data_IF_403736246254
#
_entry.id   IF_403736246254
#
_cell.length_a   1.000
_cell.length_b   1.000
_cell.length_c   1.000
_cell.angle_alpha   90.00
_cell.angle_beta   90.00
_cell.angle_gamma   90.00
#
_symmetry.space_group_name_H-M   'P 1'
#
loop_
_entity.id
_entity.type
_entity.pdbx_description
1 polymer ?
#
# COMPACT_ATOMS: atom_id res chain seq x y z
N UNK A 1 0.94 -25.80 0.42
CA UNK A 1 -0.47 -24.98 -0.13
C UNK A 1 -0.70 -23.63 1.28
N UNK A 2 -0.22 -24.09 2.36
CA UNK A 2 -0.26 -22.83 3.69
C UNK A 2 -0.03 -21.65 3.40
N UNK A 3 1.29 -21.09 2.30
CA UNK A 3 1.88 -20.32 1.91
C UNK A 3 0.90 -19.06 1.13
N UNK A 4 0.73 -20.72 -0.34
CA UNK A 4 -0.13 -19.78 -1.45
C UNK A 4 -1.79 -18.80 -0.75
N UNK A 5 -2.62 -19.53 0.19
CA UNK A 5 -3.37 -19.15 0.91
C UNK A 5 -2.86 -17.70 1.71
N UNK A 6 -1.93 -17.98 2.37
CA UNK A 6 -1.82 -16.56 3.49
C UNK A 6 -1.05 -15.40 2.66
N UNK A 7 -0.29 -15.55 0.83
CA UNK A 7 -0.64 -14.67 0.01
C UNK A 7 -1.46 -13.98 -0.19
N UNK A 8 -2.83 -15.10 -0.62
CA UNK A 8 -4.22 -14.62 -1.28
C UNK A 8 -5.18 -13.95 -0.09
N UNK A 9 -4.69 -14.10 0.93
CA UNK A 9 -5.25 -13.57 2.57
C UNK A 9 -5.12 -12.36 2.64
N UNK A 10 -4.00 -11.79 2.46
CA UNK A 10 -3.07 -10.63 2.72
C UNK A 10 -3.03 -9.88 1.42
N UNK A 11 -3.38 -10.52 0.27
CA UNK A 11 -3.32 -9.70 -0.69
C UNK A 11 -5.26 -9.15 -0.75
N UNK A 12 -6.31 -9.93 -0.88
CA UNK A 12 -7.24 -9.51 -0.63
C UNK A 12 -7.81 -9.20 0.45
N UNK A 13 -7.21 -9.05 2.11
CA UNK A 13 -7.38 -7.94 3.18
C UNK A 13 -6.71 -6.42 2.34
N UNK A 14 -5.75 -6.85 2.22
CA UNK A 14 -4.77 -5.43 1.66
C UNK A 14 -5.92 -4.17 0.74
N UNK A 15 -6.11 -5.32 -0.39
CA UNK A 15 -6.72 -4.62 -1.06
C UNK A 15 -8.23 -4.17 -0.40
N UNK A 16 -9.31 -4.93 -0.08
CA UNK A 16 -10.25 -4.56 0.90
C UNK A 16 -9.84 -3.47 1.91
N UNK A 17 -9.06 -3.11 2.43
CA UNK A 17 -8.62 -2.38 3.67
C UNK A 17 -8.43 -1.25 2.59
N UNK A 18 -7.36 -0.98 1.16
CA UNK A 18 -7.59 0.12 0.24
C UNK A 18 -8.64 1.00 0.16
N UNK A 19 -9.64 -0.32 -0.33
CA UNK A 19 -11.04 0.29 -1.16
C UNK A 19 -11.87 0.87 -0.11
N UNK A 20 -11.78 0.30 1.08
CA UNK A 20 -12.44 0.97 2.06
C UNK A 20 -12.07 2.41 3.02
N UNK A 21 -10.76 2.54 2.67
CA UNK A 21 -10.02 3.95 2.57
C UNK A 21 -10.84 5.16 1.29
N UNK A 22 -10.48 4.77 0.36
CA UNK A 22 -10.91 5.27 -1.20
C UNK A 22 -12.56 5.57 -0.64
N UNK A 23 -13.34 4.34 -0.49
CA UNK A 23 -14.83 4.94 -0.14
C UNK A 23 -14.94 5.81 0.92
N UNK A 24 -14.41 5.94 1.83
CA UNK A 24 -14.11 7.03 3.40
C UNK A 24 -13.82 8.83 2.61
N UNK A 25 -12.94 8.16 1.91
CA UNK A 25 -12.27 9.28 0.73
C UNK A 25 -13.52 10.40 0.12
N UNK A 26 -14.02 9.20 -0.72
CA UNK A 26 -14.99 9.72 -1.76
C UNK A 26 -16.49 9.96 -1.24
N UNK A 27 -16.69 9.37 0.11
CA UNK A 27 -17.53 9.98 1.18
C UNK A 27 -17.43 11.08 1.58
N UNK A 28 -16.14 11.40 2.29
CA UNK A 28 -15.70 12.92 2.98
C UNK A 28 -15.70 13.91 1.62
N UNK A 29 -15.27 13.76 0.65
CA UNK A 29 -15.13 14.66 0.12
C UNK A 29 -16.70 15.24 -0.49
N UNK A 30 -17.61 14.37 -0.29
CA UNK A 30 -19.34 14.36 -0.88
C UNK A 30 -19.92 14.96 0.36
N UNK A 31 -19.39 15.00 1.24
CA UNK A 31 -20.18 15.58 2.65
C UNK A 31 -19.20 16.91 3.00
N UNK A 32 -18.09 16.98 2.88
CA UNK A 32 -17.47 18.37 2.89
C UNK A 32 -18.39 19.55 1.57
N UNK A 33 -18.67 19.14 0.48
CA UNK A 33 -19.09 19.75 -0.62
C UNK A 33 -20.82 19.99 -0.50
N UNK A 34 -21.45 19.41 0.46
CA UNK A 34 -22.61 19.45 0.63
C UNK A 34 -23.46 20.00 2.09
N UNK A 35 -22.52 19.49 2.84
CA UNK A 35 -22.95 20.14 4.66
C UNK A 35 -21.58 20.90 5.25
N UNK A 36 -22.60 21.96 5.77
CA UNK A 36 -21.28 22.53 6.96
C UNK A 36 -20.52 21.42 7.75
N UNK A 37 -19.29 21.88 7.50
CA UNK A 37 -18.27 21.37 8.71
C UNK A 37 -18.34 21.07 10.12
N UNK A 38 -19.15 22.12 10.40
CA UNK A 38 -19.32 21.78 12.06
C UNK A 38 -20.20 20.68 12.33
N UNK A 39 -20.71 19.92 11.83
CA UNK A 39 -22.00 19.49 12.11
C UNK A 39 -21.49 17.81 12.12
N UNK A 40 -20.49 17.68 11.25
CA UNK A 40 -20.00 16.42 10.53
C UNK A 40 -19.06 15.79 11.17
N UNK A 41 -17.27 16.76 11.88
CA UNK A 41 -16.63 16.52 11.81
C UNK A 41 -16.09 15.47 13.54
N UNK A 42 -16.69 15.81 13.97
CA UNK A 42 -17.15 14.19 15.30
C UNK A 42 -17.06 13.06 14.39
N UNK A 43 -18.19 12.92 14.09
CA UNK A 43 -18.37 11.49 13.01
C UNK A 43 -16.86 10.98 12.08
N UNK A 44 -16.79 11.90 11.33
CA UNK A 44 -15.65 11.96 10.54
C UNK A 44 -14.43 11.47 11.29
N UNK A 45 -14.29 11.96 12.43
CA UNK A 45 -12.74 11.74 12.90
C UNK A 45 -13.08 10.59 13.97
N UNK A 46 -14.08 10.32 14.24
CA UNK A 46 -14.34 8.86 14.59
C UNK A 46 -14.32 7.76 13.86
N UNK A 47 -14.84 8.32 11.95
CA UNK A 47 -14.38 7.04 11.35
C UNK A 47 -13.31 7.13 10.73
N UNK A 48 -12.57 8.03 10.74
CA UNK A 48 -11.02 7.75 10.40
C UNK A 48 -10.37 7.02 11.75
N UNK A 49 -10.59 7.36 12.91
CA UNK A 49 -9.90 6.61 14.08
C UNK A 49 -10.62 4.87 13.76
N UNK A 50 -11.36 4.81 13.18
CA UNK A 50 -11.48 3.27 13.50
C UNK A 50 -10.62 2.94 12.06
N UNK A 51 -11.23 3.79 11.27
CA UNK A 51 -9.62 3.41 9.61
C UNK A 51 -8.32 3.09 9.60
N UNK A 52 -7.90 3.84 10.62
CA UNK A 52 -6.47 4.08 11.19
C UNK A 52 -6.69 2.58 12.28
N UNK A 53 -7.45 2.29 13.70
CA UNK A 53 -7.26 1.21 14.39
C UNK A 53 -7.41 -0.11 13.14
N UNK A 54 -8.45 0.04 11.90
CA UNK A 54 -8.14 -1.33 11.08
C UNK A 54 -7.26 -1.16 10.09
N UNK A 55 -6.28 -0.76 9.85
CA UNK A 55 -5.53 -0.58 9.18
C UNK A 55 -4.04 -1.31 10.07
N UNK A 56 -4.02 -0.52 11.29
CA UNK A 56 -2.73 -1.13 12.51
C UNK A 56 -2.66 -2.46 12.53
N UNK A 57 -4.21 -2.84 13.17
CA UNK A 57 -4.81 -3.92 13.55
C UNK A 57 -3.92 -5.16 12.44
N UNK A 58 -4.51 -5.22 10.82
CA UNK A 58 -3.98 -5.73 9.45
C UNK A 58 -2.44 -5.58 9.75
N UNK A 59 -2.01 -4.43 9.75
CA UNK A 59 -0.37 -4.29 9.56
C UNK A 59 0.05 -5.45 10.73
N UNK A 60 -0.21 -5.26 11.86
CA UNK A 60 0.70 -6.09 13.37
C UNK A 60 0.41 -7.77 13.07
N UNK A 61 -1.52 -7.89 12.24
CA UNK A 61 -1.33 -9.27 12.36
C UNK A 61 -0.87 -9.89 11.06
N UNK A 62 -0.91 -9.17 9.66
CA UNK A 62 -0.15 -9.36 8.70
C UNK A 62 1.70 -9.33 8.42
N UNK A 63 2.05 -8.20 8.83
CA UNK A 63 3.71 -7.81 8.51
C UNK A 63 4.45 -8.96 8.85
N UNK A 64 4.63 -10.09 9.56
CA UNK A 64 5.40 -11.08 9.65
C UNK A 64 5.25 -11.99 8.50
N UNK A 65 3.94 -12.07 8.24
CA UNK A 65 3.76 -13.24 7.01
C UNK A 65 3.77 -12.54 5.61
N UNK A 66 3.97 -11.00 5.29
CA UNK A 66 4.48 -10.11 4.49
C UNK A 66 5.57 -10.22 4.01
N UNK A 67 6.58 -10.13 5.25
CA UNK A 67 7.70 -9.98 5.20
C UNK A 67 8.21 -11.50 4.95
N UNK A 68 7.88 -12.85 5.25
CA UNK A 68 8.40 -13.62 4.65
C UNK A 68 8.03 -14.12 3.75
N UNK A 69 6.79 -13.53 3.21
CA UNK A 69 6.69 -13.75 1.72
C UNK A 69 7.32 -12.93 0.52
N UNK A 70 7.95 -11.83 1.28
CA UNK A 70 8.84 -10.99 0.26
C UNK A 70 10.18 -11.44 0.36
N UNK A 71 10.70 -12.19 1.47
CA UNK A 71 12.39 -12.86 1.66
C UNK A 71 12.18 -13.96 0.50
N UNK A 72 10.83 -14.65 0.92
CA UNK A 72 10.60 -16.26 -0.07
C UNK A 72 10.56 -15.46 -1.55
N UNK A 73 9.94 -14.88 -2.15
CA UNK A 73 9.55 -14.50 -3.31
C UNK A 73 10.83 -13.88 -3.82
N UNK A 74 11.45 -12.76 -3.12
CA UNK A 74 12.90 -12.26 -3.71
C UNK A 74 13.95 -13.34 -3.50
N UNK A 75 13.85 -14.46 -2.97
CA UNK A 75 14.96 -15.07 -3.36
C UNK A 75 14.78 -16.50 -4.50
N UNK A 76 13.36 -16.95 -4.53
CA UNK A 76 13.17 -17.63 -5.49
C UNK A 76 13.66 -16.99 -6.96
N UNK A 77 12.88 -15.46 -6.87
CA UNK A 77 13.61 -14.80 -8.55
C UNK A 77 14.66 -14.87 -8.66
N UNK A 78 15.87 -14.25 -7.23
CA UNK A 78 17.27 -14.53 -7.45
C UNK A 78 17.78 -15.98 -8.02
N UNK A 79 17.74 -16.80 -7.28
CA UNK A 79 17.53 -18.54 -7.64
C UNK A 79 17.13 -18.89 -8.99
N UNK A 80 15.81 -18.31 -9.42
CA UNK A 80 15.48 -18.86 -10.76
C UNK A 80 16.65 -18.43 -12.02
N UNK A 81 17.06 -16.81 -11.39
CA UNK A 81 17.87 -16.16 -12.52
C UNK A 81 19.47 -17.46 -12.23
N UNK A 82 19.88 -17.74 -11.26
CA UNK A 82 21.13 -18.51 -11.06
C UNK A 82 21.18 -19.40 -12.26
N UNK A 83 19.85 -20.70 -11.83
CA UNK A 83 19.48 -21.40 -12.39
C UNK A 83 19.59 -21.40 -13.89
N UNK A 84 19.07 -20.29 -14.17
CA UNK A 84 18.30 -20.32 -15.79
C UNK A 84 20.42 -19.65 -16.64
N UNK A 85 21.29 -19.09 -15.36
CA UNK A 85 22.16 -18.19 -15.81
C UNK A 85 23.66 -19.39 -16.19
N UNK A 86 23.15 -20.34 -15.29
CA UNK A 86 24.01 -21.46 -14.76
C UNK A 86 24.27 -22.26 -16.25
N UNK A 87 25.94 -22.88 -16.35
CA UNK A 87 26.46 -23.81 -17.70
C UNK A 87 26.51 -25.27 -16.99
N UNK A 88 26.09 -25.90 -15.43
CA UNK A 88 26.06 -26.87 -15.64
C UNK A 88 24.74 -27.49 -16.51
N UNK A 89 25.59 -28.89 -16.56
CA UNK A 89 24.51 -29.74 -17.59
C UNK A 89 23.09 -30.17 -16.92
N UNK A 90 23.36 -30.74 -15.83
CA UNK A 90 21.68 -30.85 -15.10
C UNK A 90 21.32 -30.03 -14.72
N UNK A 91 21.59 -28.87 -14.92
CA UNK A 91 20.95 -27.47 -14.41
C UNK A 91 20.01 -26.89 -16.08
N UNK A 92 20.94 -27.70 -17.21
CA UNK A 92 20.12 -27.83 -18.60
C UNK A 92 18.67 -28.45 -19.24
N UNK A 93 18.77 -29.18 -18.11
CA UNK A 93 17.58 -30.28 -18.95
C UNK A 93 16.16 -29.27 -19.42
N UNK A 94 15.48 -29.49 -20.47
CA UNK A 94 14.05 -28.68 -20.70
C UNK A 94 12.97 -28.79 -19.38
N UNK A 95 13.06 -29.56 -18.80
CA UNK A 95 12.19 -29.68 -17.95
C UNK A 95 12.46 -28.87 -16.48
N UNK A 96 13.62 -28.46 -16.18
CA UNK A 96 14.17 -27.95 -14.80
C UNK A 96 14.07 -26.51 -15.50
N UNK A 97 14.16 -26.00 -17.02
CA UNK A 97 13.96 -24.96 -17.19
C UNK A 97 12.81 -24.12 -17.02
N UNK A 98 12.16 -24.98 -17.98
CA UNK A 98 10.42 -24.83 -18.00
C UNK A 98 9.87 -24.25 -16.46
N UNK A 99 9.93 -25.27 -15.67
CA UNK A 99 9.51 -25.70 -14.36
C UNK A 99 9.92 -24.22 -13.48
N UNK A 100 11.51 -23.76 -13.67
CA UNK A 100 12.20 -22.65 -13.14
C UNK A 100 11.58 -21.61 -13.40
N UNK A 101 10.91 -21.65 -15.13
CA UNK A 101 10.70 -20.22 -16.15
C UNK A 101 9.18 -20.09 -15.46
N UNK A 102 8.66 -20.88 -14.81
CA UNK A 102 6.85 -21.19 -14.46
C UNK A 102 7.15 -20.64 -12.94
N UNK A 103 7.43 -21.40 -12.40
CA UNK A 103 8.09 -20.69 -10.60
C UNK A 103 8.40 -19.39 -10.78
N UNK A 104 9.36 -18.39 -11.71
CA UNK A 104 9.79 -17.36 -11.85
C UNK A 104 8.34 -16.70 -12.07
N UNK A 105 8.06 -16.67 -12.74
CA UNK A 105 6.24 -15.84 -13.41
C UNK A 105 5.55 -15.86 -12.23
N UNK A 106 5.43 -17.03 -11.51
CA UNK A 106 4.99 -17.35 -10.15
C UNK A 106 4.76 -15.98 -9.26
N UNK A 107 6.39 -16.53 -8.38
CA UNK A 107 6.55 -15.58 -7.83
C UNK A 107 7.24 -13.71 -7.84
N UNK A 108 6.97 -13.55 -9.43
CA UNK A 108 6.79 -12.04 -9.79
C UNK A 108 5.41 -11.79 -9.57
N UNK A 109 4.60 -12.55 -10.29
CA UNK A 109 3.25 -12.08 -9.79
C UNK A 109 2.43 -11.71 -8.64
N UNK A 110 3.02 -13.29 -8.21
CA UNK A 110 2.77 -12.20 -6.18
C UNK A 110 2.60 -11.40 -6.07
N UNK A 111 4.30 -11.35 -5.68
CA UNK A 111 5.29 -9.74 -5.60
C UNK A 111 4.46 -8.61 -6.14
N UNK A 112 4.11 -9.01 -6.74
CA UNK A 112 3.24 -7.63 -7.98
C UNK A 112 2.02 -7.46 -6.96
N UNK A 113 1.21 -8.88 -7.11
CA UNK A 113 -0.10 -8.32 -6.05
C UNK A 113 -0.31 -7.52 -5.24
N UNK A 114 0.73 -8.96 -4.23
CA UNK A 114 1.15 -7.72 -2.86
C UNK A 114 1.18 -6.54 -2.86
N UNK A 115 2.36 -5.95 -2.97
CA UNK A 115 2.96 -5.00 -3.46
C UNK A 115 2.08 -4.35 -4.04
N UNK A 116 1.30 -4.22 -4.81
CA UNK A 116 0.42 -3.10 -5.49
C UNK A 116 -1.10 -3.35 -4.38
N UNK A 117 -1.59 -4.23 -4.18
CA UNK A 117 -2.21 -4.17 -2.62
C UNK A 117 -2.40 -3.48 -1.70
N UNK A 118 -1.37 -3.98 -1.11
CA UNK A 118 -0.32 -2.99 0.05
C UNK A 118 -0.18 -1.33 -0.42
N UNK A 119 0.28 -1.00 -1.60
CA UNK A 119 0.64 0.35 -2.37
C UNK A 119 -0.74 0.92 -2.62
N UNK A 120 -2.12 0.70 -2.34
CA UNK A 120 -3.30 1.24 -2.80
C UNK A 120 -3.55 1.71 -1.22
N UNK A 121 -3.18 1.29 0.15
CA UNK A 121 -3.55 1.63 1.32
C UNK A 121 -2.84 2.89 1.71
N UNK A 122 -1.57 2.66 1.03
CA UNK A 122 -0.21 4.09 1.24
C UNK A 122 -0.85 4.79 0.42
N UNK A 123 -1.16 4.82 -0.94
CA UNK A 123 -1.68 5.81 -1.58
C UNK A 123 -3.12 6.50 -1.68
N UNK A 124 -3.93 5.68 -1.33
CA UNK A 124 -5.14 5.90 -0.75
C UNK A 124 -5.17 7.11 0.70
N UNK A 125 -4.43 6.65 1.57
CA UNK A 125 -3.83 7.58 2.42
C UNK A 125 -2.85 8.36 2.58
N UNK A 126 -2.27 8.86 1.64
CA UNK A 126 -2.03 9.81 0.38
C UNK A 126 -2.91 10.81 0.00
N UNK A 127 -3.89 10.40 -0.69
CA UNK A 127 -4.88 11.19 -1.45
C UNK A 127 -5.86 11.50 -0.52
N UNK A 128 -5.93 11.07 0.75
CA UNK A 128 -6.84 11.45 1.70
C UNK A 128 -6.31 12.59 2.57
N UNK A 129 -4.97 12.67 2.92
CA UNK A 129 -4.40 13.93 3.06
C UNK A 129 -4.01 14.95 2.38
N UNK A 130 -4.38 14.70 0.91
CA UNK A 130 -4.45 15.69 -0.05
C UNK A 130 -5.82 16.32 0.12
N UNK A 131 -7.26 15.86 0.22
CA UNK A 131 -8.61 16.09 -0.16
C UNK A 131 -8.51 17.47 1.01
N UNK A 132 -7.88 16.89 2.39
CA UNK A 132 -7.74 17.95 3.72
C UNK A 132 -7.03 19.07 3.42
N UNK A 133 -6.56 19.10 2.50
CA UNK A 133 -5.44 19.95 2.52
C UNK A 133 -6.50 21.14 1.32
N UNK A 134 -7.08 20.22 0.10
CA UNK A 134 -7.60 20.93 -0.89
C UNK A 134 -9.08 21.66 -0.50
N UNK A 135 -9.50 20.85 0.44
CA UNK A 135 -10.49 20.96 1.22
C UNK A 135 -10.53 22.60 1.84
N UNK A 136 -9.64 22.35 2.76
CA UNK A 136 -9.01 24.09 3.24
C UNK A 136 -9.13 24.86 2.30
N UNK A 137 -8.61 24.53 1.27
CA UNK A 137 -8.02 26.25 0.51
C UNK A 137 -9.48 26.64 0.00
N UNK A 138 -10.39 25.56 -0.52
CA UNK A 138 -12.00 25.87 -1.36
C UNK A 138 -12.92 26.63 -0.17
N UNK A 139 -12.97 26.55 1.29
CA UNK A 139 -13.70 26.61 2.30
C UNK A 139 -13.19 28.02 2.99
N UNK A 140 -11.88 28.15 2.75
CA UNK A 140 -11.24 29.34 3.09
C UNK A 140 -12.00 30.61 2.20
N UNK A 141 -11.82 30.34 0.93
CA UNK A 141 -12.28 31.03 -0.35
C UNK A 141 -13.45 31.36 -0.43
N UNK A 142 -14.63 30.76 0.42
CA UNK A 142 -15.60 30.80 -0.06
C UNK A 142 -16.62 31.12 1.18
N UNK A 143 -16.14 31.13 2.50
CA UNK A 143 -17.09 32.10 3.64
C UNK A 143 -16.88 33.23 3.90
N UNK A 144 -16.40 33.91 3.00
CA UNK A 144 -16.54 34.89 2.81
C UNK A 144 -17.75 36.23 3.29
N UNK A 145 -18.70 35.25 3.87
CA UNK A 145 -20.35 35.95 4.18
C UNK A 145 -20.77 36.28 5.61
N UNK A 146 -19.66 35.40 6.53
CA UNK A 146 -20.18 35.41 8.31
C UNK A 146 -19.10 35.54 9.15
N UNK A 147 -18.54 36.17 9.92
CA UNK A 147 -17.61 35.97 10.69
C UNK A 147 -17.78 35.17 11.33
N UNK A 148 -18.89 35.05 12.47
CA UNK A 148 -18.87 33.66 13.66
C UNK A 148 -18.64 32.31 13.22
N UNK A 149 -19.75 32.21 11.81
CA UNK A 149 -20.01 30.87 11.43
C UNK A 149 -18.35 30.36 10.69
N UNK A 150 -17.86 31.19 10.11
CA UNK A 150 -16.47 31.11 9.75
C UNK A 150 -15.71 30.67 11.13
N UNK A 151 -15.15 31.06 11.89
CA UNK A 151 -14.54 30.33 13.00
C UNK A 151 -14.64 29.10 13.65
N UNK A 152 -15.91 28.76 13.83
CA UNK A 152 -16.35 27.58 14.16
C UNK A 152 -15.75 26.32 13.30
N UNK A 153 -16.05 26.99 12.11
CA UNK A 153 -16.16 25.66 10.70
C UNK A 153 -14.56 25.86 10.14
N UNK A 154 -14.05 27.02 10.12
CA UNK A 154 -12.28 26.60 10.19
C UNK A 154 -11.83 25.67 11.48
N UNK A 155 -12.31 26.01 12.61
CA UNK A 155 -11.65 25.33 13.53
C UNK A 155 -11.55 24.29 13.53
N UNK A 156 -12.87 23.68 13.17
CA UNK A 156 -13.29 22.64 13.15
C UNK A 156 -12.73 21.60 11.96
N UNK A 157 -12.48 21.84 10.43
CA UNK A 157 -11.92 21.18 10.03
C UNK A 157 -10.39 21.61 10.04
N UNK A 158 -9.92 22.38 11.05
CA UNK A 158 -8.50 22.41 11.41
C UNK A 158 -7.61 21.28 12.13
N UNK A 159 -9.19 21.08 12.99
CA UNK A 159 -9.04 19.90 13.64
C UNK A 159 -8.76 18.54 13.01
N UNK A 160 -9.73 18.44 11.64
CA UNK A 160 -10.27 16.93 11.14
C UNK A 160 -8.53 17.10 10.25
N UNK A 161 -8.06 18.43 9.49
CA UNK A 161 -6.93 18.55 8.92
C UNK A 161 -6.00 18.13 9.99
N UNK A 162 -5.72 18.37 11.04
CA UNK A 162 -4.49 18.27 12.13
C UNK A 162 -4.49 16.64 12.40
N UNK A 163 -5.54 15.81 12.49
CA UNK A 163 -6.39 14.23 12.85
C UNK A 163 -5.80 13.08 11.39
N UNK A 164 -5.80 14.10 10.48
CA UNK A 164 -5.79 13.54 8.85
C UNK A 164 -4.33 13.93 8.59
N UNK A 165 -3.29 14.88 9.03
CA UNK A 165 -1.90 15.08 8.81
C UNK A 165 -1.13 13.56 9.95
N UNK A 166 -1.65 13.54 11.22
CA UNK A 166 -0.97 12.57 11.63
C UNK A 166 -1.53 11.30 11.42
N UNK A 167 -2.52 10.80 10.95
CA UNK A 167 -2.75 9.27 10.67
C UNK A 167 -1.46 8.91 9.48
N UNK A 168 -1.08 7.78 10.16
CA UNK A 168 -0.38 6.91 8.96
C UNK A 168 -0.86 5.47 8.77
N UNK A 169 -1.47 6.16 7.39
CA UNK A 169 -2.31 4.85 6.54
C UNK A 169 -1.54 3.67 5.97
N UNK A 170 -0.68 2.87 6.34
CA UNK A 170 0.51 1.95 5.41
C UNK A 170 0.76 0.74 6.31
N UNK A 171 0.98 -0.15 5.32
CA UNK A 171 1.25 -1.59 6.06
C UNK A 171 2.88 -1.81 5.64
N UNK A 172 3.27 -2.59 6.47
CA UNK A 172 4.54 -3.01 6.35
C UNK A 172 4.92 -4.51 6.39
N UNK A 173 6.34 -5.01 5.63
CA UNK A 173 7.12 -5.96 5.69
C UNK A 173 7.80 -6.19 7.30
N UNK A 174 7.16 -6.30 8.03
CA UNK A 174 7.88 -6.69 9.61
C UNK A 174 8.29 -5.73 10.28
N UNK A 175 7.69 -4.17 9.87
CA UNK A 175 8.18 -3.32 10.82
C UNK A 175 9.37 -2.66 10.19
N UNK A 176 9.83 -3.63 8.99
CA UNK A 176 11.17 -2.99 8.50
C UNK A 176 10.98 -1.78 7.19
N UNK A 177 10.09 -2.22 6.40
CA UNK A 177 9.50 -1.54 5.01
C UNK A 177 8.38 -1.00 5.04
N UNK A 178 8.03 -0.60 4.03
CA UNK A 178 6.61 -0.05 3.58
C UNK A 178 6.12 -0.89 2.51
N UNK A 179 5.28 -1.56 2.52
CA UNK A 179 4.63 -2.19 0.98
C UNK A 179 3.92 -1.14 0.19
N UNK A 180 5.20 -0.59 -0.50
CA UNK A 180 4.39 0.36 -1.93
C UNK A 180 5.57 -0.16 -3.17
N UNK A 181 5.08 0.79 -3.92
CA UNK A 181 5.44 0.87 -5.34
C UNK A 181 7.09 0.98 -5.07
N UNK A 182 7.26 1.53 -4.55
CA UNK A 182 8.78 1.84 -4.52
C UNK A 182 9.62 0.46 -4.26
N UNK A 183 9.16 0.05 -2.98
CA UNK A 183 9.87 -1.47 -3.29
C UNK A 183 10.02 -2.22 -4.30
N UNK A 184 8.46 -2.54 -5.10
CA UNK A 184 8.94 -3.05 -6.39
C UNK A 184 9.71 -2.85 -7.59
N UNK A 185 10.10 -1.53 -7.22
CA UNK A 185 10.65 -0.59 -8.36
C UNK A 185 12.53 -1.36 -7.65
N UNK A 186 12.73 -0.86 -6.30
CA UNK A 186 14.11 -1.65 -5.79
C UNK A 186 14.30 -2.83 -6.37
N UNK A 187 13.29 -3.70 -5.73
CA UNK A 187 13.85 -5.26 -6.66
C UNK A 187 13.51 -5.63 -8.16
N UNK A 188 12.80 -4.51 -8.52
CA UNK A 188 12.78 -5.35 -9.89
C UNK A 188 14.30 -4.64 -10.68
N UNK A 189 14.63 -3.24 -9.76
CA UNK A 189 16.25 -3.05 -10.81
C UNK A 189 17.55 -3.79 -10.20
N UNK A 190 17.14 -4.19 -8.69
CA UNK A 190 18.17 -5.42 -8.06
C UNK A 190 17.96 -6.62 -8.92
N UNK A 191 17.19 -7.28 -9.47
CA UNK A 191 16.99 -8.21 -10.00
C UNK A 191 17.64 -8.13 -11.44
N UNK A 192 17.28 -6.78 -12.57
CA UNK A 192 18.35 -6.68 -13.41
C UNK A 192 19.61 -6.58 -13.24
N UNK A 193 20.19 -5.77 -12.29
CA UNK A 193 21.33 -6.00 -11.96
C UNK A 193 22.05 -7.16 -11.70
N UNK A 194 21.26 -7.96 -11.31
CA UNK A 194 21.81 -8.75 -10.80
C UNK A 194 22.49 -10.51 -11.98
N UNK A 195 21.05 -10.42 -12.44
CA UNK A 195 20.84 -11.17 -13.68
C UNK A 195 21.99 -10.64 -15.16
N UNK A 196 22.65 -9.24 -15.05
CA UNK A 196 23.46 -8.95 -16.08
C UNK A 196 24.95 -9.54 -14.95
N UNK A 197 24.74 -9.36 -14.13
CA UNK A 197 26.36 -9.28 -12.82
C UNK A 197 26.46 -11.46 -13.51
N UNK A 198 25.49 -11.50 -13.32
CA UNK A 198 25.45 -13.05 -13.37
C UNK A 198 25.81 -13.66 -14.64
N UNK A 199 25.61 -12.96 -15.51
CA UNK A 199 25.27 -13.67 -17.08
C UNK A 199 26.62 -13.04 -17.38
N UNK A 200 27.17 -12.32 -17.15
CA UNK A 200 29.41 -11.67 -16.82
C UNK A 200 29.70 -12.60 -16.42
N UNK A 201 29.61 -13.34 -15.45
CA UNK A 201 30.32 -13.94 -14.42
C UNK A 201 30.16 -15.73 -15.01
N UNK A 202 29.08 -15.55 -15.61
CA UNK A 202 28.95 -17.28 -16.14
C UNK A 202 29.88 -17.88 -17.20
#
# INVERSE_FOLDING_TARGET
>A
MTCGLTSLLCEHVYLMCGNYIRFYRERLMRRLKKQRPSTVIFEEIKSLNIITSLVDTIDKTFNTCTLLHYCSSVSFIFLSISIMVSKETILHSNWIKSTTTWNFIIALYRFYKITMSGASIYEEGKQLKKVSLGCFGDVCQHLNTDSNVRNESVQALSLLQSYMRDVCLMVTGGGMFVVGKHIFLAVANAVVTYAVIMYQLS
#
